data_IF_818954713304
#
_entry.id   IF_818954713304
#
_cell.length_a   1.000
_cell.length_b   1.000
_cell.length_c   1.000
_cell.angle_alpha   90.00
_cell.angle_beta   90.00
_cell.angle_gamma   90.00
#
_symmetry.space_group_name_H-M   'P 1'
#
loop_
_entity.id
_entity.type
_entity.pdbx_description
1 polymer ?
#
# COMPACT_ATOMS: atom_id res chain seq x y z
N UNK A 1 41.57 22.42 -28.77
CA UNK A 1 41.14 21.91 -27.64
C UNK A 1 39.48 22.15 -26.74
N UNK A 2 38.99 21.42 -26.49
CA UNK A 2 37.54 21.88 -25.73
C UNK A 2 37.76 21.22 -24.24
N UNK A 3 36.94 22.16 -23.31
CA UNK A 3 36.74 21.22 -22.08
C UNK A 3 35.48 22.28 -21.86
N UNK A 4 34.18 22.29 -22.19
CA UNK A 4 33.10 22.82 -20.99
C UNK A 4 32.36 22.08 -20.14
N UNK A 5 32.43 22.46 -18.60
CA UNK A 5 31.40 21.79 -17.63
C UNK A 5 29.94 22.78 -18.19
N UNK A 6 28.79 21.61 -17.75
CA UNK A 6 27.60 21.81 -18.09
C UNK A 6 26.93 22.67 -16.76
N UNK A 7 26.05 23.57 -16.38
CA UNK A 7 25.59 23.90 -15.71
C UNK A 7 24.29 23.13 -15.83
N UNK A 8 23.92 23.10 -14.34
CA UNK A 8 22.28 22.68 -13.97
C UNK A 8 22.35 22.86 -12.48
N UNK A 9 21.66 24.28 -11.87
CA UNK A 9 21.21 24.52 -10.68
C UNK A 9 19.74 25.28 -11.02
N UNK A 10 18.77 24.87 -10.24
CA UNK A 10 17.49 25.31 -10.02
C UNK A 10 17.03 26.33 -10.58
N UNK A 11 15.85 26.85 -11.15
CA UNK A 11 14.78 27.84 -11.28
C UNK A 11 13.85 26.93 -11.53
N UNK A 12 12.82 26.61 -10.48
CA UNK A 12 11.32 27.25 -10.50
C UNK A 12 10.80 28.79 -9.99
N UNK A 13 9.21 28.69 -11.08
CA UNK A 13 8.50 29.56 -11.43
C UNK A 13 8.98 30.91 -12.44
N UNK A 14 7.60 30.58 -13.12
CA UNK A 14 7.14 32.01 -13.80
C UNK A 14 8.08 32.65 -14.78
N UNK A 15 7.83 32.62 -15.72
CA UNK A 15 6.95 33.54 -17.13
C UNK A 15 6.84 32.60 -18.38
N UNK A 16 5.35 33.14 -18.01
CA UNK A 16 4.98 33.34 -19.48
C UNK A 16 3.60 34.12 -19.65
N UNK A 17 2.98 35.24 -19.34
CA UNK A 17 2.09 36.10 -20.33
C UNK A 17 2.62 36.60 -21.34
N UNK A 18 1.85 36.48 -22.62
CA UNK A 18 0.59 36.89 -22.50
C UNK A 18 0.18 37.07 -24.08
N UNK A 19 -1.09 35.97 -24.47
CA UNK A 19 -2.33 36.49 -25.51
C UNK A 19 -3.36 36.55 -24.98
N UNK A 20 -3.92 37.08 -25.25
CA UNK A 20 -5.52 37.98 -24.84
C UNK A 20 -6.44 37.16 -25.91
N UNK A 21 -7.48 36.42 -25.32
CA UNK A 21 -8.46 37.08 -25.98
C UNK A 21 -9.95 36.01 -25.75
N UNK A 22 -11.00 36.96 -25.12
CA UNK A 22 -12.36 36.37 -24.99
C UNK A 22 -12.53 35.43 -25.33
N UNK A 23 -13.99 34.73 -24.73
CA UNK A 23 -15.38 34.91 -24.15
C UNK A 23 -15.47 34.63 -23.35
N UNK A 24 -16.46 34.96 -22.36
CA UNK A 24 -17.06 34.51 -21.11
C UNK A 24 -18.75 34.32 -21.25
N UNK A 25 -18.86 33.18 -20.92
CA UNK A 25 -20.58 32.74 -20.57
C UNK A 25 -20.46 32.54 -19.41
N UNK A 26 -21.27 32.99 -18.50
CA UNK A 26 -21.90 32.47 -17.18
C UNK A 26 -23.49 32.03 -17.35
N UNK A 27 -23.72 30.80 -17.02
CA UNK A 27 -24.61 30.96 -15.67
C UNK A 27 -24.96 29.63 -15.23
N UNK A 28 -25.24 29.07 -14.21
CA UNK A 28 -25.76 28.16 -13.39
C UNK A 28 -26.45 26.62 -13.87
N UNK A 29 -25.92 25.46 -13.38
CA UNK A 29 -27.29 24.71 -12.35
C UNK A 29 -27.02 23.43 -12.11
N UNK A 30 -27.20 23.24 -10.97
CA UNK A 30 -27.18 22.20 -9.75
C UNK A 30 -27.85 21.00 -10.63
N UNK A 31 -27.35 20.13 -10.45
CA UNK A 31 -28.39 18.75 -11.27
C UNK A 31 -27.44 17.44 -10.44
N UNK A 32 -28.23 16.91 -9.04
CA UNK A 32 -27.19 15.90 -9.24
C UNK A 32 -27.69 14.98 -9.82
N UNK A 33 -27.00 14.04 -10.24
CA UNK A 33 -27.73 13.33 -11.43
C UNK A 33 -27.59 11.95 -10.85
N UNK A 34 -28.77 11.46 -10.04
CA UNK A 34 -28.80 10.12 -9.80
C UNK A 34 -28.90 9.64 -10.84
N UNK A 35 -28.18 8.16 -11.17
CA UNK A 35 -28.71 7.39 -12.44
C UNK A 35 -29.84 6.63 -12.21
N UNK A 36 -30.99 6.89 -12.03
CA UNK A 36 -32.24 6.09 -12.49
C UNK A 36 -32.00 4.88 -13.90
N UNK A 37 -31.56 3.89 -13.84
CA UNK A 37 -31.67 2.67 -15.04
C UNK A 37 -33.11 2.33 -14.81
N UNK A 38 -33.84 1.69 -16.09
CA UNK A 38 -35.12 1.46 -16.43
C UNK A 38 -35.25 -0.08 -15.82
N UNK A 39 -36.44 -0.34 -15.31
CA UNK A 39 -37.07 -1.96 -14.41
C UNK A 39 -36.71 -2.26 -16.03
N UNK A 40 -36.08 -3.50 -15.86
CA UNK A 40 -37.13 -4.72 -16.65
C UNK A 40 -37.90 -5.68 -16.34
N UNK A 41 -38.97 -5.88 -16.74
CA UNK A 41 -40.37 -7.15 -16.43
C UNK A 41 -39.95 -8.44 -15.71
N UNK A 42 -40.66 -8.28 -15.10
CA UNK A 42 -40.71 -9.83 -14.08
C UNK A 42 -40.89 -11.29 -15.35
N UNK A 43 -40.06 -12.42 -14.90
CA UNK A 43 -39.97 -13.58 -15.09
C UNK A 43 -39.37 -14.78 -14.41
N UNK A 44 -40.54 -15.83 -13.82
CA UNK A 44 -39.82 -16.43 -12.69
C UNK A 44 -39.19 -17.60 -13.76
N UNK A 45 -37.83 -17.30 -13.91
CA UNK A 45 -36.82 -18.15 -14.44
C UNK A 45 -35.84 -18.29 -13.04
N UNK A 46 -36.17 -20.00 -12.72
CA UNK A 46 -35.08 -20.82 -11.46
C UNK A 46 -33.84 -21.04 -12.37
N UNK A 47 -32.89 -19.94 -12.02
CA UNK A 47 -31.08 -20.44 -11.94
C UNK A 47 -31.25 -19.72 -10.62
N UNK A 48 -30.06 -20.26 -10.28
CA UNK A 48 -29.63 -19.48 -9.01
C UNK A 48 -28.44 -18.87 -9.21
N UNK A 49 -28.65 -17.84 -9.28
CA UNK A 49 -27.25 -16.78 -9.94
C UNK A 49 -25.87 -17.26 -8.71
N UNK A 50 -25.76 -18.32 -8.97
CA UNK A 50 -24.30 -18.03 -7.97
C UNK A 50 -23.59 -16.86 -7.45
N UNK A 51 -23.49 -16.36 -6.29
CA UNK A 51 -22.84 -15.43 -5.79
C UNK A 51 -21.56 -15.06 -6.46
N UNK A 52 -20.71 -14.15 -6.95
CA UNK A 52 -19.29 -14.62 -7.79
C UNK A 52 -18.49 -15.24 -6.77
N UNK A 53 -18.49 -14.84 -4.93
CA UNK A 53 -17.81 -15.52 -4.00
C UNK A 53 -17.98 -17.52 -4.39
N UNK A 54 -19.23 -17.88 -4.26
CA UNK A 54 -19.31 -19.13 -4.82
C UNK A 54 -17.55 -20.16 -5.84
N UNK A 55 -17.57 -19.44 -6.36
CA UNK A 55 -16.26 -19.61 -7.05
C UNK A 55 -14.60 -19.44 -6.08
N UNK A 56 -14.79 -19.05 -5.13
CA UNK A 56 -13.15 -19.16 -4.74
C UNK A 56 -13.31 -20.75 -3.20
N UNK A 57 -12.55 -20.95 -2.74
CA UNK A 57 -12.51 -21.74 -1.89
C UNK A 57 -12.06 -21.05 -0.49
N UNK A 58 -11.33 -20.08 -0.30
CA UNK A 58 -11.63 -18.73 0.74
C UNK A 58 -11.83 -17.56 0.63
N UNK A 59 -12.89 -16.96 0.64
CA UNK A 59 -13.32 -16.08 0.91
C UNK A 59 -13.71 -15.03 2.07
N UNK A 60 -12.47 -14.04 2.91
CA UNK A 60 -12.94 -13.66 4.16
C UNK A 60 -13.26 -11.88 3.57
N UNK A 61 -14.58 -11.95 4.67
CA UNK A 61 -14.82 -10.98 4.54
C UNK A 61 -14.35 -9.61 5.88
N UNK A 62 -14.27 -8.77 5.24
CA UNK A 62 -13.83 -7.16 5.84
C UNK A 62 -15.08 -6.46 6.01
N UNK A 63 -15.80 -6.29 7.18
CA UNK A 63 -16.78 -5.61 7.36
C UNK A 63 -15.93 -4.42 8.19
N UNK A 64 -16.16 -2.63 7.52
CA UNK A 64 -15.69 -1.66 7.26
C UNK A 64 -16.47 -0.43 8.40
N UNK A 65 -15.89 0.00 9.01
CA UNK A 65 -16.31 0.37 10.57
C UNK A 65 -16.14 2.52 10.31
N UNK A 66 -17.21 2.84 9.77
CA UNK A 66 -18.23 2.86 8.67
C UNK A 66 -18.05 2.64 6.87
N UNK A 67 -17.06 2.53 6.29
CA UNK A 67 -16.69 2.77 4.99
C UNK A 67 -15.13 2.85 4.71
N UNK A 68 -14.82 2.56 4.03
CA UNK A 68 -14.02 2.98 2.70
C UNK A 68 -14.35 3.45 1.71
N UNK A 69 -13.23 5.00 1.39
CA UNK A 69 -13.16 5.19 0.04
C UNK A 69 -12.27 4.67 -0.97
N UNK A 70 -12.42 3.99 -2.43
CA UNK A 70 -11.36 3.74 -3.65
C UNK A 70 -11.54 4.81 -4.69
N UNK A 71 -10.39 5.49 -4.46
CA UNK A 71 -10.26 6.64 -5.46
C UNK A 71 -9.34 5.64 -7.05
N UNK A 72 -9.52 6.42 -7.92
CA UNK A 72 -8.58 6.04 -9.04
C UNK A 72 -8.85 7.00 -10.48
N UNK A 73 -8.10 7.09 -11.18
CA UNK A 73 -8.14 8.34 -12.49
C UNK A 73 -8.38 7.02 -13.74
N UNK A 74 -9.38 7.20 -14.48
CA UNK A 74 -9.90 7.04 -16.16
C UNK A 74 -9.86 7.53 -16.90
N UNK A 75 -9.65 7.70 -18.14
CA UNK A 75 -10.09 8.82 -19.10
C UNK A 75 -9.28 10.37 -18.47
N UNK A 76 -8.68 10.55 -17.57
CA UNK A 76 -8.14 11.91 -17.06
C UNK A 76 -9.46 12.19 -16.03
N UNK A 77 -9.98 11.67 -15.83
CA UNK A 77 -10.91 11.87 -14.29
C UNK A 77 -10.66 11.02 -13.37
N UNK A 78 -11.31 12.02 -12.18
CA UNK A 78 -10.68 10.91 -10.71
C UNK A 78 -11.82 10.66 -10.50
N UNK A 79 -12.02 9.31 -10.20
CA UNK A 79 -13.54 8.96 -9.75
C UNK A 79 -13.19 8.37 -8.15
N UNK A 80 -14.37 8.69 -7.37
CA UNK A 80 -14.27 7.95 -6.17
C UNK A 80 -15.78 7.58 -5.43
N UNK A 81 -15.23 6.49 -4.97
CA UNK A 81 -16.13 5.52 -4.53
C UNK A 81 -16.38 4.71 -3.14
N UNK A 82 -17.73 4.60 -2.65
CA UNK A 82 -17.71 4.47 -1.43
C UNK A 82 -18.18 2.65 -1.34
N UNK A 83 -17.57 2.29 -0.22
CA UNK A 83 -17.55 0.73 0.16
C UNK A 83 -17.84 0.63 1.35
N UNK A 84 -18.73 -0.37 2.22
CA UNK A 84 -18.45 -0.80 3.32
C UNK A 84 -18.63 -2.20 3.89
N UNK A 85 -18.19 -3.46 2.95
CA UNK A 85 -16.92 -4.38 3.07
C UNK A 85 -16.19 -4.66 2.01
N UNK A 86 -15.13 -5.16 2.10
CA UNK A 86 -14.31 -5.97 1.08
C UNK A 86 -14.12 -7.57 1.95
N UNK A 87 -14.29 -8.10 0.38
CA UNK A 87 -14.07 -9.88 0.33
C UNK A 87 -12.97 -9.80 -0.43
N UNK A 88 -11.78 -10.50 0.57
CA UNK A 88 -11.05 -10.80 0.11
C UNK A 88 -11.00 -12.75 -0.34
N UNK A 89 -10.48 -12.63 -1.77
CA UNK A 89 -11.07 -13.91 -2.51
C UNK A 89 -9.28 -14.79 -2.12
N UNK A 90 -8.95 -15.75 -1.73
CA UNK A 90 -7.66 -16.60 -1.68
C UNK A 90 -8.19 -17.94 -2.86
N UNK A 91 -7.15 -18.49 -3.28
CA UNK A 91 -7.25 -20.28 -3.72
C UNK A 91 -6.62 -21.08 -2.95
N UNK A 92 -6.98 -22.47 -3.19
CA UNK A 92 -6.40 -23.24 -1.88
C UNK A 92 -5.19 -22.96 -1.46
N UNK A 93 -4.49 -22.50 -2.29
CA UNK A 93 -2.92 -22.18 -1.83
C UNK A 93 -2.86 -21.01 -1.05
N UNK A 94 -3.90 -20.40 -0.60
CA UNK A 94 -3.56 -19.39 0.08
C UNK A 94 -3.18 -17.68 -0.62
N UNK A 95 -3.48 -17.62 -2.35
CA UNK A 95 -2.70 -16.82 -2.96
C UNK A 95 -4.50 -16.12 -3.18
N UNK A 96 -3.99 -14.95 -3.30
CA UNK A 96 -4.85 -13.61 -3.28
C UNK A 96 -5.41 -13.16 -4.46
N UNK A 97 -6.63 -14.27 -5.31
CA UNK A 97 -7.12 -14.02 -6.48
C UNK A 97 -7.52 -12.40 -6.93
N UNK A 98 -8.49 -11.60 -6.09
CA UNK A 98 -9.31 -10.55 -5.83
C UNK A 98 -9.88 -10.38 -5.01
N UNK A 99 -9.85 -8.90 -5.02
CA UNK A 99 -10.50 -7.99 -3.70
C UNK A 99 -11.79 -7.91 -4.39
N UNK A 100 -13.06 -7.76 -3.83
CA UNK A 100 -14.37 -7.57 -4.34
C UNK A 100 -15.15 -6.74 -3.23
N UNK A 101 -15.58 -5.61 -3.89
CA UNK A 101 -16.07 -4.05 -2.69
C UNK A 101 -17.46 -4.11 -3.11
N UNK A 102 -18.21 -3.55 -1.83
CA UNK A 102 -19.71 -4.00 -2.26
C UNK A 102 -20.24 -3.19 -0.89
N UNK A 103 -21.74 -3.02 -0.75
CA UNK A 103 -22.09 -1.79 0.29
C UNK A 103 -21.97 -0.49 -0.57
N UNK A 104 -22.01 -0.44 -1.58
CA UNK A 104 -21.54 1.10 -2.21
C UNK A 104 -23.47 1.45 -2.63
N UNK A 105 -23.54 2.89 -2.75
CA UNK A 105 -25.38 3.24 -2.22
C UNK A 105 -25.30 2.77 -4.37
N UNK A 106 -26.14 2.26 -4.42
CA UNK A 106 -26.82 1.94 -5.79
C UNK A 106 -25.89 0.73 -6.63
N UNK A 107 -24.92 0.19 -5.86
CA UNK A 107 -24.54 -1.02 -6.69
C UNK A 107 -25.06 -1.92 -6.75
N UNK A 108 -25.16 -2.68 -8.22
CA UNK A 108 -26.14 -3.74 -8.70
C UNK A 108 -24.93 -4.54 -8.90
N UNK A 109 -23.72 -4.41 -8.89
CA UNK A 109 -22.42 -5.29 -9.29
C UNK A 109 -21.60 -4.97 -8.71
N UNK A 110 -20.80 -6.30 -8.14
CA UNK A 110 -19.49 -5.61 -7.28
C UNK A 110 -18.93 -5.07 -8.26
N UNK A 111 -17.46 -4.64 -7.32
CA UNK A 111 -16.96 -3.86 -8.17
C UNK A 111 -15.48 -4.61 -7.63
N UNK A 112 -14.46 -5.23 -8.57
CA UNK A 112 -13.71 -6.45 -8.46
C UNK A 112 -12.59 -5.71 -8.82
N UNK A 113 -11.63 -6.12 -8.29
CA UNK A 113 -9.89 -5.64 -8.06
C UNK A 113 -9.14 -7.23 -8.32
N UNK A 114 -8.75 -7.46 -9.71
CA UNK A 114 -8.39 -8.64 -9.67
C UNK A 114 -6.60 -8.79 -9.75
N UNK A 115 -6.09 -9.65 -9.26
CA UNK A 115 -4.32 -9.99 -9.60
C UNK A 115 -4.55 -11.08 -10.43
N UNK A 116 -3.70 -10.57 -11.36
CA UNK A 116 -2.87 -11.56 -12.47
C UNK A 116 -1.86 -12.71 -11.62
N UNK A 117 -0.96 -11.91 -10.85
CA UNK A 117 0.55 -12.40 -10.86
C UNK A 117 0.48 -13.33 -9.47
N UNK A 118 1.07 -13.78 -9.72
CA UNK A 118 0.97 -15.30 -8.54
C UNK A 118 2.04 -14.56 -6.91
N UNK A 119 2.47 -13.38 -7.10
CA UNK A 119 2.86 -13.27 -6.17
C UNK A 119 1.99 -12.44 -5.58
N UNK A 120 1.65 -12.02 -4.47
CA UNK A 120 1.13 -11.13 -3.42
C UNK A 120 1.28 -10.14 -3.59
N UNK A 121 1.03 -8.63 -3.89
CA UNK A 121 1.05 -7.65 -4.17
C UNK A 121 1.37 -7.19 -2.77
N UNK A 122 2.78 -6.16 -2.38
CA UNK A 122 2.38 -5.92 -1.04
C UNK A 122 1.53 -4.45 -0.98
N UNK A 123 1.07 -4.49 0.39
CA UNK A 123 0.17 -3.01 0.14
C UNK A 123 1.23 -1.99 0.35
N UNK A 124 1.57 -0.87 -0.26
CA UNK A 124 2.04 0.61 0.08
C UNK A 124 1.11 1.16 0.94
N UNK A 125 1.41 1.19 2.12
CA UNK A 125 1.11 2.39 3.25
C UNK A 125 1.66 3.65 2.33
N UNK A 126 0.75 4.88 2.54
CA UNK A 126 1.03 6.01 1.85
C UNK A 126 1.19 7.01 3.69
N UNK A 127 2.23 7.37 3.64
CA UNK A 127 2.68 8.06 4.59
C UNK A 127 2.36 8.08 6.07
N UNK A 128 3.22 7.43 6.32
CA UNK A 128 2.77 6.37 8.23
C UNK A 128 3.75 8.08 9.25
N UNK A 129 2.51 8.43 10.01
CA UNK A 129 2.86 8.58 11.63
C UNK A 129 4.00 10.07 11.29
N UNK A 130 3.24 11.25 11.78
CA UNK A 130 3.49 12.57 12.10
C UNK A 130 2.63 13.21 12.03
N UNK A 131 2.18 13.13 13.04
CA UNK A 131 0.16 14.10 13.90
C UNK A 131 -0.60 13.30 13.88
N UNK A 132 -1.94 13.25 14.21
CA UNK A 132 -3.30 12.90 13.95
C UNK A 132 -4.12 12.66 12.96
N UNK A 133 -3.72 13.32 11.69
CA UNK A 133 -4.76 13.95 10.75
C UNK A 133 -3.79 12.84 9.62
N UNK A 134 -3.33 11.62 9.48
CA UNK A 134 -3.41 10.78 8.58
C UNK A 134 -4.01 10.36 7.83
N UNK A 135 -3.78 10.25 6.34
CA UNK A 135 -4.87 9.49 5.39
C UNK A 135 -4.19 7.65 5.36
N UNK A 136 -5.22 7.18 5.85
CA UNK A 136 -5.11 5.75 5.98
C UNK A 136 -4.99 5.41 4.83
N UNK A 137 -4.07 5.02 3.89
CA UNK A 137 -4.38 5.00 2.57
C UNK A 137 -3.38 4.18 1.97
N UNK A 138 -3.88 3.08 1.40
CA UNK A 138 -3.21 2.15 0.94
C UNK A 138 -3.31 2.00 -0.29
N UNK A 139 -2.33 1.66 -1.07
CA UNK A 139 -2.27 1.29 -2.66
C UNK A 139 -1.17 0.81 -2.90
N UNK A 140 -0.86 -0.15 -4.50
CA UNK A 140 -0.06 -1.03 -4.67
C UNK A 140 0.77 -0.39 -5.66
N UNK A 141 1.94 -0.70 -6.28
CA UNK A 141 3.05 -0.14 -6.97
C UNK A 141 2.55 -0.22 -8.75
N UNK A 142 2.51 -1.01 -8.52
CA UNK A 142 1.76 -1.66 -10.44
C UNK A 142 0.01 -0.98 -10.06
N UNK A 143 -0.07 -1.18 -11.68
CA UNK A 143 -1.71 -1.08 -12.23
C UNK A 143 -2.33 -2.19 -11.81
N UNK A 144 -3.61 -2.06 -11.44
CA UNK A 144 -4.07 -3.33 -11.25
C UNK A 144 -5.32 -3.81 -12.54
N UNK A 145 -6.14 -4.93 -12.67
CA UNK A 145 -7.22 -5.14 -13.29
C UNK A 145 -8.26 -4.51 -13.04
N UNK A 146 -8.89 -3.92 -12.92
CA UNK A 146 -10.72 -3.69 -12.34
C UNK A 146 -11.95 -4.26 -13.29
N UNK A 147 -12.68 -5.07 -12.64
CA UNK A 147 -13.93 -4.97 -13.60
C UNK A 147 -15.00 -4.73 -12.41
N UNK A 148 -15.79 -3.58 -12.96
CA UNK A 148 -16.84 -2.95 -12.68
C UNK A 148 -18.38 -3.25 -13.58
N UNK A 149 -19.29 -3.69 -13.19
CA UNK A 149 -20.05 -4.22 -14.01
C UNK A 149 -19.42 -5.06 -15.70
N UNK A 150 -19.93 -4.52 -16.61
CA UNK A 150 -19.49 -5.17 -18.25
C UNK A 150 -18.11 -4.19 -18.27
N UNK A 151 -17.10 -3.26 -17.62
CA UNK A 151 -16.36 -2.69 -18.40
C UNK A 151 -15.06 -3.24 -17.37
N UNK A 152 -13.95 -3.85 -18.00
CA UNK A 152 -12.82 -3.88 -17.45
C UNK A 152 -11.76 -2.91 -18.33
N UNK A 153 -10.53 -2.30 -17.37
CA UNK A 153 -9.59 -1.54 -17.35
C UNK A 153 -8.54 -1.70 -16.49
N UNK A 154 -7.23 -1.45 -16.73
CA UNK A 154 -6.44 -1.36 -15.98
C UNK A 154 -6.11 -0.10 -14.77
N UNK A 155 -5.88 0.72 -13.63
CA UNK A 155 -5.63 1.49 -12.86
C UNK A 155 -4.89 1.46 -11.45
N UNK A 156 -4.28 2.45 -11.29
CA UNK A 156 -3.79 2.18 -9.75
C UNK A 156 -4.86 2.77 -8.62
N UNK A 157 -5.17 1.51 -7.86
CA UNK A 157 -5.94 2.24 -6.95
C UNK A 157 -5.66 2.66 -5.53
N UNK A 158 -6.22 3.72 -4.97
CA UNK A 158 -6.16 4.11 -3.59
C UNK A 158 -7.17 4.09 -3.03
N UNK A 159 -7.03 3.50 -1.52
CA UNK A 159 -8.14 2.87 -0.76
C UNK A 159 -7.92 3.66 0.56
N UNK A 160 -8.74 4.69 0.73
CA UNK A 160 -8.82 5.27 2.04
C UNK A 160 -10.00 5.04 2.76
N UNK A 161 -9.23 4.29 4.29
CA UNK A 161 -10.01 4.16 4.99
C UNK A 161 -10.70 4.75 6.10
N UNK A 162 -11.43 5.11 7.26
CA UNK A 162 -11.76 6.12 7.53
C UNK A 162 -11.58 5.65 9.20
N UNK A 163 -10.79 4.43 9.70
CA UNK A 163 -10.29 4.23 10.95
C UNK A 163 -8.95 3.13 10.79
N UNK A 164 -8.41 3.29 11.54
CA UNK A 164 -7.01 2.27 11.41
C UNK A 164 -7.34 0.88 11.73
N UNK A 165 -8.19 0.62 12.78
CA UNK A 165 -8.17 -0.90 12.64
C UNK A 165 -8.67 -1.61 11.54
N UNK A 166 -9.57 -1.30 10.88
CA UNK A 166 -9.86 -1.57 9.43
C UNK A 166 -8.63 -1.89 8.43
N UNK A 167 -7.69 -0.26 8.35
CA UNK A 167 -6.30 -0.56 7.62
C UNK A 167 -5.40 -1.37 8.20
N UNK A 168 -5.43 -1.54 9.55
CA UNK A 168 -4.42 -2.79 9.76
C UNK A 168 -5.33 -4.35 9.70
N UNK A 169 -6.57 -4.73 9.48
CA UNK A 169 -7.28 -5.59 9.27
C UNK A 169 -7.14 -6.03 8.07
N UNK A 170 -7.43 -4.85 7.24
CA UNK A 170 -7.25 -5.74 5.47
C UNK A 170 -5.65 -5.93 5.15
N UNK A 171 -4.52 -5.15 5.81
CA UNK A 171 -2.98 -5.54 5.67
C UNK A 171 -2.62 -6.87 6.15
N UNK A 172 -3.35 -7.12 7.26
CA UNK A 172 -3.25 -8.35 7.84
C UNK A 172 -3.76 -9.61 7.24
N UNK A 173 -5.09 -9.59 6.37
CA UNK A 173 -5.92 -10.21 5.76
C UNK A 173 -5.12 -10.49 4.39
N UNK A 174 -4.51 -9.24 3.86
CA UNK A 174 -3.72 -9.40 2.51
C UNK A 174 -2.67 -10.21 2.52
N UNK A 175 -1.86 -9.68 3.31
CA UNK A 175 -0.54 -10.35 3.80
C UNK A 175 -0.61 -12.18 4.16
N UNK A 176 -1.53 -12.34 5.10
CA UNK A 176 -2.09 -13.76 5.85
C UNK A 176 -0.89 -13.73 6.92
N UNK A 177 -0.54 -12.19 7.31
CA UNK A 177 0.17 -12.27 8.48
C UNK A 177 -0.35 -11.45 9.46
N UNK A 178 0.13 -11.37 10.96
CA UNK A 178 -0.64 -10.09 11.92
C UNK A 178 0.71 -8.79 11.88
N UNK A 179 0.05 -8.09 12.24
CA UNK A 179 1.35 -6.75 11.97
C UNK A 179 1.46 -6.82 13.53
N UNK A 180 2.69 -6.69 13.64
CA UNK A 180 3.49 -7.07 15.04
C UNK A 180 4.00 -4.99 15.02
N UNK A 181 4.24 -4.48 14.02
CA UNK A 181 5.02 -3.45 14.44
C UNK A 181 4.69 -2.54 13.44
N UNK A 182 4.63 -1.09 13.22
CA UNK A 182 4.93 -0.50 12.29
C UNK A 182 5.19 0.90 12.58
N UNK A 183 6.61 1.55 11.83
CA UNK A 183 7.17 2.61 12.22
C UNK A 183 7.48 3.80 11.32
N UNK A 184 7.35 4.66 11.17
CA UNK A 184 7.55 5.52 10.28
C UNK A 184 9.34 5.96 10.13
N UNK A 185 9.42 5.21 9.36
CA UNK A 185 10.95 5.12 8.89
C UNK A 185 11.55 6.55 8.14
N UNK A 186 12.34 7.58 8.17
CA UNK A 186 13.18 8.14 7.72
C UNK A 186 13.81 7.80 6.28
N UNK A 187 14.94 6.52 6.82
CA UNK A 187 16.03 6.03 5.97
C UNK A 187 16.32 5.13 6.60
N UNK A 188 16.67 4.19 5.59
CA UNK A 188 17.67 3.05 5.81
C UNK A 188 18.65 2.61 4.97
N UNK A 189 19.39 2.34 5.17
CA UNK A 189 20.66 2.47 4.44
C UNK A 189 21.44 0.89 4.70
N UNK A 190 22.21 0.25 3.38
CA UNK A 190 22.78 -1.13 3.86
C UNK A 190 24.04 -0.76 3.26
N UNK A 191 25.08 -1.44 4.22
CA UNK A 191 26.81 -1.31 3.97
C UNK A 191 26.69 -2.74 3.00
N UNK A 192 27.26 -2.69 2.18
CA UNK A 192 27.98 -3.99 1.47
C UNK A 192 27.04 -3.91 -0.52
N UNK A 193 26.03 -3.16 -0.31
CA UNK A 193 25.18 -3.48 -1.45
C UNK A 193 25.19 -1.61 -2.44
N UNK A 194 25.00 -0.55 -1.47
CA UNK A 194 25.20 0.60 -1.88
C UNK A 194 23.87 1.00 -2.27
N UNK A 195 23.00 0.46 -1.68
CA UNK A 195 21.59 1.09 -1.44
C UNK A 195 21.42 1.87 -0.28
N UNK A 196 21.30 2.98 -0.55
CA UNK A 196 20.09 3.79 0.36
C UNK A 196 18.87 3.48 0.05
N UNK A 197 17.85 3.49 1.06
CA UNK A 197 16.30 3.63 0.84
C UNK A 197 15.72 4.10 1.75
N UNK A 198 14.93 5.63 1.03
CA UNK A 198 14.23 6.45 1.82
C UNK A 198 12.61 5.77 2.03
N UNK A 199 12.22 4.93 2.38
CA UNK A 199 11.40 4.10 3.36
C UNK A 199 10.21 4.42 4.51
N UNK A 200 9.14 5.45 4.61
CA UNK A 200 8.31 5.44 5.07
C UNK A 200 7.66 3.84 5.07
N UNK A 201 7.16 3.32 6.17
CA UNK A 201 6.72 1.85 6.15
C UNK A 201 7.25 0.53 6.77
N UNK A 202 8.17 0.65 7.76
CA UNK A 202 9.10 -0.57 8.06
C UNK A 202 7.86 -1.15 8.94
N UNK A 203 7.68 -2.21 8.57
CA UNK A 203 6.62 -3.34 9.18
C UNK A 203 7.25 -4.26 9.93
N UNK A 204 7.00 -4.97 11.32
CA UNK A 204 7.12 -5.90 11.56
C UNK A 204 5.86 -6.91 11.35
N UNK A 205 6.06 -8.29 10.82
CA UNK A 205 4.85 -9.72 10.21
C UNK A 205 5.23 -10.69 11.43
N UNK A 206 4.18 -10.62 11.69
CA UNK A 206 4.53 -12.15 12.01
C UNK A 206 3.14 -13.46 11.20
N UNK A 207 3.83 -14.43 10.46
CA UNK A 207 2.95 -15.72 9.61
C UNK A 207 2.31 -16.02 10.92
N UNK A 208 1.36 -16.86 10.30
CA UNK A 208 0.56 -18.01 10.80
C UNK A 208 1.38 -19.11 11.98
N UNK A 209 2.70 -19.38 10.92
CA UNK A 209 3.69 -20.60 11.59
C UNK A 209 4.42 -19.71 12.68
N UNK A 210 4.47 -18.61 13.20
CA UNK A 210 5.22 -18.09 14.37
C UNK A 210 6.03 -16.96 13.45
N UNK A 211 6.93 -17.38 12.33
CA UNK A 211 7.94 -16.55 11.95
C UNK A 211 7.34 -15.17 11.65
N UNK A 212 8.42 -14.79 11.58
CA UNK A 212 8.31 -12.86 11.95
C UNK A 212 9.48 -12.63 10.73
N UNK A 213 9.63 -11.35 10.18
CA UNK A 213 9.76 -10.90 9.33
C UNK A 213 9.79 -9.57 9.35
N UNK A 214 11.13 -8.57 8.83
CA UNK A 214 10.64 -7.16 8.60
C UNK A 214 10.69 -7.08 6.83
N UNK A 215 9.92 -5.69 6.89
CA UNK A 215 9.16 -5.60 5.23
C UNK A 215 9.38 -4.49 5.78
N UNK A 216 10.20 -3.96 4.61
CA UNK A 216 9.72 -2.18 4.11
C UNK A 216 9.93 -2.02 2.87
N UNK A 217 9.82 -0.63 2.04
CA UNK A 217 10.23 -0.67 0.90
C UNK A 217 11.13 -0.09 0.49
N UNK A 218 12.17 -0.39 -0.53
CA UNK A 218 13.51 0.14 -0.68
C UNK A 218 12.95 0.86 -2.49
N UNK A 219 13.66 2.38 -2.37
CA UNK A 219 13.80 2.98 -3.22
C UNK A 219 14.73 3.34 -3.68
N UNK A 220 15.83 2.71 -4.50
CA UNK A 220 17.09 2.90 -5.16
C UNK A 220 17.85 4.52 -5.70
N UNK A 221 18.35 4.83 -5.44
CA UNK A 221 18.22 6.34 -5.80
C UNK A 221 19.63 6.01 -7.39
N UNK A 222 20.19 4.93 -6.68
CA UNK A 222 21.07 4.57 -7.97
C UNK A 222 21.03 4.01 -9.14
N UNK A 223 19.51 3.15 -9.26
CA UNK A 223 18.99 2.54 -10.38
C UNK A 223 17.63 2.55 -10.83
N UNK A 224 16.83 3.48 -10.21
CA UNK A 224 15.09 3.30 -10.04
C UNK A 224 14.55 2.29 -9.92
N UNK A 225 15.10 1.64 -9.19
CA UNK A 225 14.48 -0.10 -8.40
C UNK A 225 13.55 0.43 -7.14
N UNK A 226 12.63 0.26 -7.28
CA UNK A 226 11.25 0.12 -6.18
C UNK A 226 11.08 -0.99 -6.50
N UNK A 227 11.41 -1.38 -5.26
CA UNK A 227 10.73 -3.03 -4.21
C UNK A 227 10.46 -2.92 -2.94
N UNK A 228 9.82 -3.86 -2.70
CA UNK A 228 9.88 -4.18 -0.59
C UNK A 228 10.92 -5.33 -0.86
N UNK A 229 11.25 -5.50 0.03
CA UNK A 229 12.72 -6.01 1.08
C UNK A 229 11.76 -6.65 2.27
N UNK A 230 12.67 -7.87 2.27
CA UNK A 230 11.52 -8.89 3.53
C UNK A 230 12.82 -9.14 4.00
N UNK A 231 13.45 -9.06 5.44
CA UNK A 231 14.07 -9.80 5.94
C UNK A 231 13.58 -10.79 6.91
N UNK A 232 13.58 -11.93 7.37
CA UNK A 232 13.43 -13.03 8.10
C UNK A 232 14.04 -12.25 9.39
N UNK A 233 13.23 -12.52 10.65
CA UNK A 233 14.24 -12.00 11.94
C UNK A 233 14.54 -12.77 12.61
N UNK A 234 14.86 -13.91 12.28
CA UNK A 234 16.10 -14.81 12.86
C UNK A 234 17.29 -14.76 11.98
N UNK A 235 17.31 -13.53 11.02
CA UNK A 235 18.70 -13.06 10.58
C UNK A 235 19.16 -12.02 11.27
N UNK A 236 18.61 -11.36 12.26
CA UNK A 236 18.96 -10.63 13.36
C UNK A 236 20.30 -10.69 14.09
N UNK A 237 21.18 -10.32 14.08
CA UNK A 237 22.55 -10.73 14.94
C UNK A 237 21.91 -10.26 16.07
N UNK A 238 22.21 -8.91 16.25
CA UNK A 238 22.15 -7.77 17.06
C UNK A 238 21.59 -6.39 16.63
N UNK A 239 21.18 -6.54 17.90
CA UNK A 239 20.63 -4.39 17.32
C UNK A 239 21.06 -4.00 18.64
N UNK A 240 21.88 -2.67 17.68
CA UNK A 240 22.45 -1.49 18.56
C UNK A 240 21.90 -0.21 18.77
N UNK A 241 21.27 0.12 19.87
CA UNK A 241 20.35 1.14 20.31
C UNK A 241 20.83 2.22 20.26
N UNK A 242 20.82 4.00 19.78
CA UNK A 242 21.23 4.84 19.23
C UNK A 242 21.87 5.50 20.30
N UNK A 243 23.07 6.22 20.26
CA UNK A 243 23.61 6.57 21.28
C UNK A 243 23.06 8.15 21.75
N UNK A 244 22.28 8.61 21.22
CA UNK A 244 21.47 9.64 21.33
C UNK A 244 20.28 9.66 20.49
N UNK A 245 18.70 10.39 20.84
CA UNK A 245 17.88 10.68 20.46
C UNK A 245 17.91 11.27 19.14
N UNK A 246 17.70 10.84 17.99
CA UNK A 246 17.22 11.19 16.12
C UNK A 246 18.08 10.43 16.18
N UNK A 247 19.22 9.58 16.33
CA UNK A 247 20.09 8.93 15.91
C UNK A 247 19.70 7.49 15.03
N UNK A 248 20.26 6.71 14.20
CA UNK A 248 19.86 5.53 14.07
C UNK A 248 20.07 4.76 14.46
N UNK A 249 18.98 3.82 14.84
CA UNK A 249 19.02 2.00 14.90
C UNK A 249 20.36 1.28 14.12
N UNK A 250 21.20 0.61 14.46
CA UNK A 250 21.74 -0.15 13.94
C UNK A 250 22.05 -1.68 13.99
N UNK A 251 20.72 -2.39 13.19
CA UNK A 251 20.59 -3.84 12.53
C UNK A 251 22.20 -4.81 12.16
N UNK A 252 22.23 -5.69 13.33
CA UNK A 252 23.61 -6.26 12.51
C UNK A 252 22.88 -7.65 12.12
N UNK A 253 23.30 -8.48 10.56
CA UNK A 253 22.88 -9.12 9.71
C UNK A 253 23.65 -10.27 10.48
N UNK A 254 23.11 -11.32 10.11
CA UNK A 254 23.70 -13.15 9.94
C UNK A 254 23.33 -13.17 8.38
N UNK A 255 24.87 -13.57 7.98
CA UNK A 255 24.37 -13.99 6.60
C UNK A 255 23.57 -14.74 6.68
N UNK A 256 22.50 -14.46 5.13
CA UNK A 256 21.71 -15.97 4.90
C UNK A 256 20.82 -16.19 4.04
N UNK A 257 22.08 -16.39 2.78
CA UNK A 257 21.64 -16.58 1.85
C UNK A 257 21.57 -15.75 0.69
N UNK A 258 21.39 -15.85 -0.69
CA UNK A 258 21.64 -14.25 -1.63
C UNK A 258 21.39 -13.04 -1.35
N UNK A 259 20.34 -12.57 -0.29
CA UNK A 259 19.60 -11.39 -0.73
C UNK A 259 20.39 -10.84 0.85
N UNK A 260 21.18 -11.59 1.61
CA UNK A 260 21.56 -11.08 2.50
C UNK A 260 23.31 -11.17 2.88
N UNK A 261 23.68 -12.09 1.56
CA UNK A 261 24.92 -12.05 1.35
C UNK A 261 25.81 -11.08 1.56
N UNK A 262 25.32 -9.65 1.01
CA UNK A 262 26.13 -8.21 1.02
C UNK A 262 25.70 -7.46 2.11
N UNK A 263 24.51 -7.84 2.59
CA UNK A 263 23.88 -6.83 3.63
C UNK A 263 24.29 -7.47 4.79
N UNK A 264 25.33 -7.00 5.30
CA UNK A 264 25.92 -6.98 6.93
C UNK A 264 25.32 -6.29 7.99
N UNK A 265 25.14 -5.01 7.69
CA UNK A 265 24.49 -4.03 8.43
C UNK A 265 23.36 -2.98 7.48
N UNK A 266 22.20 -3.21 8.32
CA UNK A 266 20.86 -2.07 7.94
C UNK A 266 20.96 -0.93 9.44
N UNK A 267 21.09 0.36 9.14
CA UNK A 267 21.58 1.60 9.72
C UNK A 267 19.76 2.20 9.74
N UNK A 268 19.01 1.94 10.36
CA UNK A 268 17.59 2.96 10.16
C UNK A 268 17.50 3.89 11.04
N UNK A 269 16.97 4.90 10.18
CA UNK A 269 16.48 6.21 11.11
C UNK A 269 14.89 6.35 10.95
N UNK A 270 14.72 6.43 12.12
CA UNK A 270 12.70 6.69 12.49
C UNK A 270 12.94 7.79 12.86
N UNK A 271 11.77 8.67 12.47
CA UNK A 271 11.25 9.55 12.48
C UNK A 271 10.56 10.11 13.52
N UNK A 272 9.78 8.82 14.52
CA UNK A 272 9.58 9.25 15.63
C UNK A 272 10.40 8.58 16.60
N UNK A 273 10.91 9.15 17.85
CA UNK A 273 11.36 7.95 18.83
C UNK A 273 10.74 7.52 19.60
N UNK A 274 9.07 7.39 19.88
CA UNK A 274 8.87 6.30 20.26
C UNK A 274 9.12 5.03 19.73
N UNK A 275 8.78 4.91 18.56
CA UNK A 275 8.49 4.11 17.03
C UNK A 275 10.05 3.53 17.18
N UNK A 276 11.29 4.20 17.41
CA UNK A 276 12.42 3.62 17.74
C UNK A 276 12.70 2.74 18.75
N UNK A 277 12.05 3.55 19.92
CA UNK A 277 12.18 2.77 21.49
C UNK A 277 11.65 1.27 21.18
N UNK A 278 9.81 1.28 21.02
CA UNK A 278 8.95 0.49 19.93
C UNK A 278 10.10 -0.86 19.71
N UNK A 279 10.35 -0.32 18.48
CA UNK A 279 11.33 -1.41 17.45
C UNK A 279 12.13 -1.53 18.46
N UNK A 280 13.48 -1.49 19.04
CA UNK A 280 14.27 -2.00 20.02
C UNK A 280 14.39 -2.92 20.24
N UNK A 281 12.80 -2.62 21.69
CA UNK A 281 12.16 -3.04 22.73
C UNK A 281 11.88 -4.77 22.06
N UNK A 282 11.17 -4.47 21.17
CA UNK A 282 10.21 -5.43 20.15
C UNK A 282 11.72 -6.50 19.53
N UNK A 283 12.92 -5.87 18.90
CA UNK A 283 13.64 -6.95 18.68
C UNK A 283 14.52 -7.68 19.68
N UNK A 284 14.60 -6.52 20.80
CA UNK A 284 15.28 -7.03 21.93
C UNK A 284 14.81 -8.35 22.84
N UNK A 285 13.34 -8.42 22.67
CA UNK A 285 12.69 -9.71 23.16
C UNK A 285 12.90 -10.52 22.45
N UNK A 286 12.54 -10.38 21.31
CA UNK A 286 12.68 -11.83 19.75
C UNK A 286 14.47 -12.39 20.21
N UNK A 287 15.44 -11.17 20.10
CA UNK A 287 16.70 -11.72 20.41
C UNK A 287 16.96 -12.49 21.81
N UNK A 288 15.96 -12.23 22.69
CA UNK A 288 16.04 -13.39 24.44
C UNK A 288 15.35 -14.99 24.42
N UNK A 289 14.52 -14.62 22.93
CA UNK A 289 13.48 -16.03 23.18
C UNK A 289 14.20 -16.57 22.37
N UNK A 290 14.87 -16.82 21.75
CA UNK A 290 16.03 -17.77 20.61
C UNK A 290 16.43 -18.65 21.11
#
# INVERSE_FOLDING_TARGET
>A
MSFVPHQDYHEWASNSSRRESTVSTSTVSSASTSILFPTPSTSPGSNSRKQSWQLYDDVVRLELNPSMTVSFVKNGQLFKLRYTFIDLCKDTTGALKCLELGGGLGQQTPFVHAFHNTKLPVPHLEHPKEDSDYPLRITFLEQQTIQAAHVVFMTQLSYKFENWEDCVQFQELLLSSKMMFIGGMAEAKSKGRGEECISQNLRILRGHNGKRVMLFFANSQRGGLKRYVSIPLNCVANVKPPKKPGRPVMVELNPNFEILSQMRNLTIQFLDNNDCADFIQLLSTDLTIG
#
